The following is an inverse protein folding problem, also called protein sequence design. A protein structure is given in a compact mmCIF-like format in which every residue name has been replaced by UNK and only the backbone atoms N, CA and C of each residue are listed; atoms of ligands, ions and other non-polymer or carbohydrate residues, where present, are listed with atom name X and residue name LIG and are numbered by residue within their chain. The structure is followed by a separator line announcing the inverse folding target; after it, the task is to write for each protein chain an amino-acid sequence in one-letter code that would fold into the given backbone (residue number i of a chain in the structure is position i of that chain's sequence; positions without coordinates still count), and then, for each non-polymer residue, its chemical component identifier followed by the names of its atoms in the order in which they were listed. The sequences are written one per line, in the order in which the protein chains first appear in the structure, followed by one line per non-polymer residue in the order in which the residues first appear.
data_IF_403256558802
#
_entry.id   IF_403256558802
#
_cell.length_a   1.000
_cell.length_b   1.000
_cell.length_c   1.000
_cell.angle_alpha   90.00
_cell.angle_beta   90.00
_cell.angle_gamma   90.00
#
_symmetry.space_group_name_H-M   'P 1'
#
loop_
_entity.id
_entity.type
_entity.pdbx_description
1 polymer ?
#
# COMPACT_ATOMS: atom_id res chain seq x y z
N UNK A 1 -17.26 6.63 -18.68
CA UNK A 1 -16.31 6.05 -17.40
C UNK A 1 -14.81 6.52 -17.92
N UNK A 2 -14.19 7.62 -17.41
CA UNK A 2 -12.27 7.49 -17.59
C UNK A 2 -11.71 6.33 -16.82
N UNK A 3 -11.05 5.52 -17.75
CA UNK A 3 -10.16 4.78 -16.96
C UNK A 3 -9.19 5.19 -16.14
N UNK A 4 -9.06 4.56 -14.91
CA UNK A 4 -7.85 5.22 -14.17
C UNK A 4 -6.58 3.89 -14.64
N UNK A 5 -5.79 5.00 -14.30
CA UNK A 5 -4.28 4.27 -14.92
C UNK A 5 -3.22 3.73 -13.49
N UNK A 6 -2.70 3.16 -13.54
CA UNK A 6 -1.79 2.67 -12.40
C UNK A 6 -0.77 3.37 -12.97
N UNK A 7 -0.05 4.30 -12.25
CA UNK A 7 0.90 4.91 -12.11
C UNK A 7 2.34 3.98 -12.38
N UNK A 8 2.63 3.17 -11.51
CA UNK A 8 3.05 1.97 -11.72
C UNK A 8 3.44 1.37 -13.06
N UNK A 9 2.21 0.20 -13.13
CA UNK A 9 2.79 -0.41 -14.58
C UNK A 9 1.90 0.09 -15.56
N UNK A 10 1.09 1.42 -15.65
CA UNK A 10 0.35 1.92 -16.49
C UNK A 10 -1.00 1.47 -17.19
N UNK A 11 -1.29 0.03 -16.24
CA UNK A 11 -2.42 -0.54 -16.74
C UNK A 11 -3.53 0.19 -16.40
N UNK A 12 -4.77 0.25 -17.35
CA UNK A 12 -6.05 0.66 -17.43
C UNK A 12 -7.05 0.06 -16.39
N UNK A 13 -7.12 0.59 -15.54
CA UNK A 13 -7.84 -0.29 -14.03
C UNK A 13 -9.29 0.39 -14.36
N UNK A 14 -10.06 -0.99 -13.98
CA UNK A 14 -11.39 -0.31 -13.69
C UNK A 14 -11.83 0.10 -12.33
N UNK A 15 -12.74 1.09 -12.06
CA UNK A 15 -13.46 1.44 -11.41
C UNK A 15 -12.97 0.86 -9.82
N UNK A 16 -13.35 -0.38 -9.78
CA UNK A 16 -13.65 -1.58 -8.62
C UNK A 16 -12.01 -1.83 -8.24
N UNK A 17 -11.04 -1.67 -9.56
CA UNK A 17 -9.17 -2.25 -8.79
C UNK A 17 -8.58 -1.16 -8.92
N UNK A 18 -9.07 -0.19 -8.46
CA UNK A 18 -7.85 0.93 -8.53
C UNK A 18 -8.28 1.35 -6.80
N UNK A 19 -6.49 2.01 -6.34
CA UNK A 19 -6.22 2.07 -4.65
C UNK A 19 -5.60 3.56 -4.79
N UNK A 20 -6.37 4.46 -4.32
CA UNK A 20 -5.31 5.85 -3.76
C UNK A 20 -4.71 5.25 -2.78
N UNK A 21 -3.55 5.63 -2.87
CA UNK A 21 -2.45 5.41 -1.78
C UNK A 21 -2.10 7.35 -1.51
N UNK A 22 -1.62 7.09 -0.35
CA UNK A 22 -1.30 8.65 0.19
C UNK A 22 0.45 8.15 0.10
N UNK A 23 0.79 9.18 -0.56
CA UNK A 23 2.36 9.44 -0.74
C UNK A 23 3.40 10.29 0.46
N UNK A 24 4.09 10.24 0.85
CA UNK A 24 5.53 11.04 1.71
C UNK A 24 5.22 12.60 1.77
N UNK A 25 5.13 12.84 0.29
CA UNK A 25 4.97 14.33 0.00
C UNK A 25 3.82 14.83 -0.21
N UNK A 26 2.43 13.97 0.68
CA UNK A 26 1.16 14.51 0.95
C UNK A 26 0.64 14.16 -0.65
N UNK A 27 1.10 13.90 -1.73
CA UNK A 27 0.02 13.71 -2.69
C UNK A 27 -0.63 12.22 -2.68
N UNK A 28 -1.63 11.96 -3.46
CA UNK A 28 -2.10 10.49 -3.83
C UNK A 28 -1.40 10.57 -5.11
N UNK A 29 -1.41 8.73 -5.42
CA UNK A 29 -0.95 7.91 -6.05
C UNK A 29 -2.04 6.79 -6.47
N UNK A 30 -2.39 6.75 -7.83
CA UNK A 30 -3.48 5.24 -8.04
C UNK A 30 -2.65 4.20 -8.59
N UNK A 31 -2.73 3.05 -7.87
CA UNK A 31 -2.55 1.84 -8.08
C UNK A 31 -3.63 1.31 -8.56
N UNK A 32 -2.67 0.20 -9.23
CA UNK A 32 -4.20 -1.48 -9.35
C UNK A 32 -3.73 -2.41 -8.35
N UNK A 33 -4.76 -2.91 -8.08
CA UNK A 33 -4.71 -4.20 -6.54
C UNK A 33 -3.31 -4.62 -6.80
N UNK A 34 -2.94 -4.97 -7.77
CA UNK A 34 -1.41 -6.09 -8.02
C UNK A 34 -0.19 -5.16 -7.18
N UNK A 35 -0.01 -4.10 -7.77
CA UNK A 35 0.91 -3.10 -7.89
C UNK A 35 1.02 -2.92 -6.40
N UNK A 36 -0.39 -2.37 -5.51
CA UNK A 36 -0.67 -1.89 -4.15
C UNK A 36 -0.02 -3.30 -2.93
N UNK A 37 -0.56 -4.38 -3.69
CA UNK A 37 -0.29 -5.28 -2.50
C UNK A 37 1.01 -6.18 -2.63
N UNK A 38 1.90 -5.92 -3.95
CA UNK A 38 3.44 -5.81 -4.25
C UNK A 38 3.75 -4.89 -3.18
N UNK A 39 4.17 -3.88 -3.28
CA UNK A 39 4.49 -2.80 -2.63
C UNK A 39 4.35 -2.50 -1.07
N UNK A 40 3.33 -3.43 -0.82
CA UNK A 40 2.68 -3.41 0.93
C UNK A 40 3.18 -5.31 1.55
N UNK A 41 3.46 -6.18 0.60
CA UNK A 41 4.51 -7.01 0.77
C UNK A 41 5.36 -6.91 0.91
N UNK A 42 6.55 -5.54 0.13
CA UNK A 42 7.76 -5.00 0.28
C UNK A 42 8.00 -4.72 1.50
N UNK A 43 6.76 -3.44 2.26
CA UNK A 43 6.92 -3.03 3.02
C UNK A 43 6.82 -3.50 4.57
N UNK A 44 5.80 -4.58 4.39
CA UNK A 44 5.47 -5.58 5.43
C UNK A 44 6.84 -6.21 5.62
N UNK A 45 7.52 -7.31 4.64
CA UNK A 45 9.19 -7.94 4.72
C UNK A 45 10.29 -6.65 5.47
N UNK A 46 10.09 -5.67 4.93
CA UNK A 46 10.98 -4.48 5.94
C UNK A 46 10.84 -4.22 7.08
N UNK A 47 9.42 -4.19 7.22
CA UNK A 47 8.42 -4.16 8.99
C UNK A 47 9.19 -5.24 9.24
N UNK A 48 9.16 -6.43 8.78
CA UNK A 48 9.12 -7.69 10.21
C UNK A 48 10.67 -7.71 10.63
N UNK A 49 11.59 -6.94 9.86
CA UNK A 49 12.86 -6.90 10.47
C UNK A 49 12.81 -6.19 11.57
N UNK A 50 12.11 -5.14 11.50
CA UNK A 50 11.77 -3.90 12.69
C UNK A 50 11.20 -4.31 14.26
N UNK A 51 9.92 -5.49 13.87
CA UNK A 51 8.75 -5.66 14.58
C UNK A 51 9.77 -7.00 15.47
N UNK A 52 11.22 -7.25 15.22
CA UNK A 52 11.82 -8.22 16.82
C UNK A 52 11.52 -7.13 18.03
N UNK A 53 11.16 -5.71 17.97
CA UNK A 53 11.18 -4.77 18.96
C UNK A 53 10.57 -4.01 19.49
N UNK A 54 8.95 -4.59 19.36
CA UNK A 54 8.08 -4.03 20.37
C UNK A 54 6.61 -5.21 20.23
N UNK A 55 7.23 -5.88 21.57
CA UNK A 55 5.57 -6.92 22.32
C UNK A 55 4.98 -5.45 22.74
N UNK A 56 3.88 -6.12 22.11
CA UNK A 56 2.37 -4.45 22.70
C UNK A 56 2.10 -5.32 24.13
N UNK A 57 3.03 -3.63 24.72
CA UNK A 57 3.17 -3.97 26.64
C UNK A 57 1.47 -4.47 26.73
N UNK A 58 1.06 -5.87 27.15
CA UNK A 58 0.35 -6.19 28.01
C UNK A 58 0.22 -5.31 29.54
N UNK A 59 -0.44 -4.08 29.52
CA UNK A 59 -0.66 -4.13 30.57
C UNK A 59 -2.11 -3.81 30.64
N UNK A 60 -2.39 -5.41 31.27
CA UNK A 60 -4.27 -5.82 32.01
C UNK A 60 -3.73 -4.89 33.26
N UNK A 61 -4.86 -4.15 33.94
CA UNK A 61 -5.42 -3.81 34.95
C UNK A 61 -5.87 -2.93 35.18
#
# INVERSE_FOLDING_TARGET
MTANTCVRCGAATPPHDVVSVASADGAFRMLCSRCFNTEMAHLADAASFIVEARRCGHDGS
#
